data_IF_502360634377
#
_entry.id   IF_502360634377
#
_cell.length_a   1.000
_cell.length_b   1.000
_cell.length_c   1.000
_cell.angle_alpha   90.00
_cell.angle_beta   90.00
_cell.angle_gamma   90.00
#
_symmetry.space_group_name_H-M   'P 1'
#
loop_
_entity.id
_entity.type
_entity.pdbx_description
1 polymer ?
#
# COMPACT_ATOMS: atom_id res chain seq x y z
N UNK A 1 -4.02 -5.06 9.34
CA UNK A 1 -4.95 -3.81 9.07
C UNK A 1 -6.14 -4.46 9.37
N UNK A 2 -7.31 -4.32 9.77
CA UNK A 2 -8.52 -4.56 9.67
C UNK A 2 -9.05 -3.49 8.61
N UNK A 3 -9.66 -3.86 7.30
CA UNK A 3 -10.50 -3.10 6.41
C UNK A 3 -11.84 -3.11 6.61
N UNK A 4 -12.98 -2.42 6.00
CA UNK A 4 -14.51 -2.74 6.25
C UNK A 4 -14.81 -2.53 7.52
N UNK A 5 -14.40 -1.96 8.61
CA UNK A 5 -14.61 -1.51 10.15
C UNK A 5 -16.03 -0.81 10.16
N UNK A 6 -16.39 -0.37 8.95
CA UNK A 6 -18.16 0.27 9.51
C UNK A 6 -18.82 -1.42 9.59
N UNK A 7 -18.54 -2.09 8.71
CA UNK A 7 -19.32 -3.27 8.81
C UNK A 7 -19.70 -3.81 10.44
N UNK A 8 -18.52 -3.62 11.11
CA UNK A 8 -19.36 -3.64 12.37
C UNK A 8 -19.78 -2.52 13.25
N UNK A 9 -20.10 -1.57 12.20
CA UNK A 9 -20.75 -0.18 12.83
C UNK A 9 -22.51 -0.91 12.06
N UNK A 10 -22.37 -1.70 11.72
CA UNK A 10 -24.30 -1.85 10.67
C UNK A 10 -23.85 -1.51 9.30
N UNK A 11 -22.98 -0.49 8.99
CA UNK A 11 -22.73 0.16 7.64
C UNK A 11 -22.23 -0.83 6.63
N UNK A 12 -22.64 -1.02 5.35
CA UNK A 12 -21.79 -1.14 4.04
C UNK A 12 -20.45 -0.72 3.61
N UNK A 13 -19.98 -1.66 2.73
CA UNK A 13 -18.57 -0.80 2.95
C UNK A 13 -18.62 -0.28 1.91
N UNK A 14 -18.05 1.00 2.07
CA UNK A 14 -18.45 2.65 0.95
C UNK A 14 -17.13 2.80 0.19
N UNK A 15 -16.03 2.19 0.97
CA UNK A 15 -14.39 2.45 0.42
C UNK A 15 -13.92 1.63 -0.51
N UNK A 16 -12.97 2.16 -1.53
CA UNK A 16 -12.06 0.90 -2.36
C UNK A 16 -11.13 0.91 -1.31
N UNK A 17 -10.63 -0.64 -1.65
CA UNK A 17 -8.72 -0.39 -1.58
C UNK A 17 -8.15 -1.23 -2.14
N UNK A 18 -6.71 -0.95 -2.45
CA UNK A 18 -6.01 -1.21 -3.33
C UNK A 18 -4.54 -1.51 -2.68
N UNK A 19 -4.12 -2.78 -2.78
CA UNK A 19 -2.50 -3.19 -2.70
C UNK A 19 -1.70 -2.42 -3.41
N UNK A 20 -0.61 -1.65 -2.56
CA UNK A 20 0.43 -1.29 -3.43
C UNK A 20 1.24 -1.64 -3.29
N UNK A 21 1.40 -3.10 -2.50
CA UNK A 21 2.28 -4.02 -2.24
C UNK A 21 1.80 -4.92 -2.22
N UNK A 22 2.05 -6.25 -2.60
CA UNK A 22 2.17 -7.80 -2.18
C UNK A 22 1.64 -7.47 -1.00
N UNK A 23 0.37 -7.90 -0.84
CA UNK A 23 -0.55 -7.94 0.45
C UNK A 23 -1.51 -9.38 0.80
N UNK A 24 -1.75 -9.96 1.73
CA UNK A 24 -2.37 -11.01 2.22
C UNK A 24 -3.37 -10.13 2.90
N UNK A 25 -4.86 -11.06 2.75
CA UNK A 25 -6.60 -10.64 3.42
C UNK A 25 -6.77 -11.74 4.33
N UNK A 26 -7.49 -11.34 5.60
CA UNK A 26 -7.61 -12.90 6.07
C UNK A 26 -9.15 -12.22 6.61
N UNK A 27 -10.15 -12.75 6.34
CA UNK A 27 -11.22 -12.63 6.93
C UNK A 27 -11.51 -12.98 8.28
N UNK A 28 -12.43 -11.84 9.11
CA UNK A 28 -12.35 -11.69 10.34
C UNK A 28 -14.33 -12.12 10.51
N UNK A 29 -14.03 -12.94 11.32
CA UNK A 29 -15.48 -13.55 11.78
C UNK A 29 -15.43 -13.22 12.77
N UNK A 30 -16.87 -12.69 13.35
CA UNK A 30 -17.49 -12.00 14.28
C UNK A 30 -18.71 -13.06 14.78
N UNK A 31 -18.37 -13.64 15.78
CA UNK A 31 -19.74 -14.93 16.41
C UNK A 31 -20.18 -14.47 17.24
N UNK A 32 -20.03 -13.40 17.66
CA UNK A 32 -20.85 -12.88 18.84
C UNK A 32 -21.01 -11.77 19.41
N UNK A 33 -20.86 -11.44 20.64
CA UNK A 33 -21.03 -10.08 21.18
C UNK A 33 -19.52 -9.64 21.48
N UNK A 34 -18.94 -10.56 22.41
CA UNK A 34 -17.02 -10.22 22.66
C UNK A 34 -16.10 -10.12 21.97
N UNK A 35 -16.23 -10.84 20.66
CA UNK A 35 -15.82 -10.75 19.06
C UNK A 35 -15.86 -9.50 18.51
N UNK A 36 -17.09 -9.16 19.07
CA UNK A 36 -17.52 -7.93 18.23
C UNK A 36 -16.81 -6.38 18.89
N UNK A 37 -17.28 -6.46 20.29
CA UNK A 37 -16.57 -5.72 20.95
C UNK A 37 -15.03 -5.70 21.30
N UNK A 38 -14.25 -6.75 20.77
CA UNK A 38 -12.94 -6.79 20.63
C UNK A 38 -12.64 -6.14 19.27
N UNK A 39 -13.11 -6.44 18.24
CA UNK A 39 -13.00 -5.83 16.90
C UNK A 39 -13.50 -4.48 16.80
N UNK A 40 -14.34 -4.08 17.64
CA UNK A 40 -14.28 -2.21 17.64
C UNK A 40 -13.54 -1.90 18.46
N UNK A 41 -13.14 -2.22 19.33
CA UNK A 41 -11.36 -1.78 19.95
C UNK A 41 -10.79 -1.78 19.10
N UNK A 42 -10.37 -2.75 18.48
CA UNK A 42 -8.80 -3.03 17.55
C UNK A 42 -9.17 -1.88 16.58
N UNK A 43 -10.48 -1.94 15.52
CA UNK A 43 -10.53 -0.99 14.57
C UNK A 43 -10.40 0.77 15.18
N UNK A 44 -10.87 1.09 16.66
CA UNK A 44 -10.75 2.45 17.03
C UNK A 44 -9.26 3.29 16.68
N UNK A 45 -8.88 1.93 17.79
CA UNK A 45 -7.05 2.09 18.24
C UNK A 45 -6.59 2.11 16.65
N UNK A 46 -6.35 0.85 15.39
CA UNK A 46 -5.98 1.13 14.29
C UNK A 46 -6.57 2.37 13.54
N UNK A 47 -7.89 3.03 13.80
CA UNK A 47 -7.98 4.43 13.08
C UNK A 47 -7.06 5.47 13.84
N UNK A 48 -6.76 5.99 14.61
CA UNK A 48 -6.38 6.91 15.43
C UNK A 48 -4.95 6.72 15.07
N UNK A 49 -4.32 5.55 14.91
CA UNK A 49 -2.92 5.45 14.37
C UNK A 49 -2.75 6.08 12.59
N UNK A 50 -3.38 5.42 12.11
CA UNK A 50 -4.00 5.77 10.57
C UNK A 50 -4.00 7.05 10.03
N UNK A 51 -4.40 7.98 11.14
CA UNK A 51 -5.30 8.86 10.95
C UNK A 51 -4.13 9.93 10.96
N UNK A 52 -2.66 9.84 12.13
CA UNK A 52 -1.38 9.96 12.14
C UNK A 52 -0.68 9.74 11.04
N UNK A 53 -0.66 8.55 10.31
CA UNK A 53 0.38 8.05 9.00
C UNK A 53 -0.59 9.11 8.06
N UNK A 54 -1.58 9.02 8.02
CA UNK A 54 -2.13 9.86 6.59
C UNK A 54 -2.01 10.88 6.80
N UNK A 55 -1.77 12.21 8.12
CA UNK A 55 -1.29 13.28 8.15
C UNK A 55 -0.04 13.47 7.69
N UNK A 56 1.16 12.23 8.29
CA UNK A 56 2.43 12.60 7.82
C UNK A 56 2.78 12.81 6.57
N UNK A 57 1.89 11.59 5.71
CA UNK A 57 1.68 10.94 4.52
C UNK A 57 1.40 12.64 3.54
N UNK A 58 0.62 13.75 4.14
CA UNK A 58 0.11 15.09 3.18
C UNK A 58 0.51 15.89 3.94
N UNK A 59 1.34 16.02 5.05
CA UNK A 59 1.80 17.37 5.44
C UNK A 59 3.28 17.51 5.52
N UNK A 60 4.35 18.86 5.43
CA UNK A 60 5.68 18.91 5.05
C UNK A 60 6.29 18.94 4.25
N UNK A 61 7.40 18.57 3.83
CA UNK A 61 8.38 18.73 2.88
C UNK A 61 8.12 16.94 1.88
N UNK A 62 7.97 17.33 0.96
CA UNK A 62 7.97 15.87 0.17
C UNK A 62 8.93 14.72 0.54
N UNK A 63 10.12 15.21 0.96
CA UNK A 63 11.26 14.28 0.95
C UNK A 63 10.67 13.51 2.82
N UNK A 64 10.18 14.44 3.68
CA UNK A 64 9.53 13.90 4.71
C UNK A 64 8.41 12.69 4.90
N UNK A 65 7.78 13.43 4.14
CA UNK A 65 6.85 12.59 3.45
C UNK A 65 7.37 11.11 3.02
N UNK A 66 8.05 11.27 1.76
CA UNK A 66 8.42 9.83 1.19
C UNK A 66 9.50 9.21 2.05
N UNK A 67 10.16 9.50 3.07
CA UNK A 67 10.88 8.88 4.37
C UNK A 67 9.77 8.65 5.18
N UNK A 68 8.64 8.84 5.38
CA UNK A 68 7.80 8.07 6.75
C UNK A 68 6.91 6.98 5.48
N UNK A 69 6.66 7.45 4.14
CA UNK A 69 6.29 6.13 3.35
C UNK A 69 6.98 4.74 2.98
N UNK A 70 8.78 5.22 3.11
CA UNK A 70 9.52 4.39 2.91
C UNK A 70 9.37 3.70 4.35
N UNK A 71 9.21 3.70 5.19
CA UNK A 71 9.02 3.29 6.59
C UNK A 71 8.23 2.66 7.50
N UNK A 72 6.89 3.27 6.73
CA UNK A 72 5.32 2.05 6.50
C UNK A 72 5.88 1.09 5.53
N UNK A 73 6.74 1.01 4.72
CA UNK A 73 6.82 -0.42 3.78
C UNK A 73 7.72 -1.23 4.36
N UNK A 74 8.40 -0.93 5.39
CA UNK A 74 9.62 -1.49 6.11
C UNK A 74 10.36 -1.34 5.70
N UNK A 75 10.98 0.02 5.13
CA UNK A 75 12.39 0.05 4.62
C UNK A 75 12.86 1.09 5.29
N UNK A 76 13.17 0.61 6.74
CA UNK A 76 14.13 1.29 7.56
C UNK A 76 14.95 2.44 6.93
N UNK A 77 14.75 3.69 7.19
CA UNK A 77 14.89 5.18 6.52
C UNK A 77 16.11 5.06 6.19
N UNK A 78 16.30 5.95 4.56
CA UNK A 78 17.40 5.47 4.24
C UNK A 78 18.72 6.43 5.21
N UNK A 79 19.85 5.58 5.56
CA UNK A 79 21.02 6.17 5.79
C UNK A 79 21.34 7.38 4.93
N UNK A 80 21.87 8.36 5.31
CA UNK A 80 22.70 9.62 4.80
C UNK A 80 23.38 8.71 3.74
N UNK A 81 23.39 8.78 2.46
CA UNK A 81 23.87 8.33 1.57
C UNK A 81 25.49 7.71 1.18
N UNK A 82 25.11 6.43 2.03
CA UNK A 82 26.49 5.47 2.02
C UNK A 82 26.54 5.30 0.44
N UNK A 83 28.29 5.78 0.13
CA UNK A 83 28.44 5.83 -1.20
C UNK A 83 29.19 4.08 -1.35
N UNK A 84 29.19 3.55 -0.45
CA UNK A 84 29.56 2.09 -0.53
C UNK A 84 28.93 0.91 -1.70
N UNK A 85 29.00 0.17 -1.85
CA UNK A 85 28.74 -1.16 -2.66
C UNK A 85 26.99 -1.46 -2.06
N UNK A 86 27.22 -2.12 -0.59
CA UNK A 86 26.33 -2.42 0.13
C UNK A 86 24.63 -1.76 0.31
N UNK A 87 25.01 -0.19 0.51
CA UNK A 87 24.40 1.24 0.38
C UNK A 87 23.69 1.10 -1.12
N UNK A 88 24.05 1.18 -2.50
CA UNK A 88 23.48 1.02 -3.77
C UNK A 88 22.65 -0.03 -3.73
N UNK A 89 23.27 -1.59 -3.22
CA UNK A 89 22.27 -2.49 -3.87
C UNK A 89 21.47 -2.31 -2.73
N UNK A 90 21.09 -2.44 -1.60
CA UNK A 90 19.98 -1.63 -0.65
C UNK A 90 19.36 -0.69 -1.40
N UNK A 91 19.80 0.12 -1.99
CA UNK A 91 18.64 1.24 -2.77
C UNK A 91 18.08 0.46 -4.12
N UNK A 92 19.11 -0.13 -4.39
CA UNK A 92 18.37 -0.27 -5.63
C UNK A 92 17.31 -1.89 -5.69
N UNK A 93 17.64 -2.42 -4.17
CA UNK A 93 16.38 -3.46 -3.94
C UNK A 93 15.03 -3.11 -3.11
N UNK A 94 15.23 -1.78 -2.64
CA UNK A 94 14.05 -0.71 -2.63
C UNK A 94 12.98 -0.18 -3.38
N UNK A 95 13.96 0.43 -4.67
CA UNK A 95 13.31 0.71 -5.87
C UNK A 95 12.77 -0.64 -6.46
N UNK A 96 13.19 -1.86 -6.11
CA UNK A 96 12.30 -3.00 -7.00
C UNK A 96 10.97 -2.96 -6.06
N UNK A 97 10.92 -2.53 -4.82
CA UNK A 97 9.71 -2.99 -4.21
C UNK A 97 8.89 -1.83 -4.08
N UNK A 98 9.12 -0.61 -4.49
CA UNK A 98 8.48 0.59 -4.50
C UNK A 98 6.89 0.36 -5.48
N UNK A 99 5.96 0.36 -5.04
CA UNK A 99 5.04 0.95 -6.05
C UNK A 99 5.50 1.98 -7.28
N UNK A 100 4.46 1.96 -8.52
CA UNK A 100 4.63 3.01 -9.22
C UNK A 100 5.34 4.13 -8.81
N UNK A 101 5.40 4.87 -9.93
CA UNK A 101 5.83 6.62 -9.23
C UNK A 101 4.26 7.19 -9.46
N UNK A 102 3.47 6.86 -9.84
CA UNK A 102 2.03 6.96 -9.81
C UNK A 102 1.50 6.92 -8.79
N UNK A 103 1.67 6.15 -8.24
CA UNK A 103 0.76 5.80 -6.97
C UNK A 103 1.73 6.16 -6.29
N UNK A 104 2.89 6.14 -5.75
CA UNK A 104 3.71 6.83 -4.45
C UNK A 104 3.39 8.46 -4.98
N UNK A 105 3.20 9.07 -6.21
CA UNK A 105 2.60 10.62 -5.98
C UNK A 105 1.19 10.74 -5.38
N UNK A 106 0.48 9.92 -6.02
CA UNK A 106 -1.09 10.03 -5.72
C UNK A 106 -1.06 9.94 -3.78
N UNK A 107 -0.31 8.77 -3.17
CA UNK A 107 -0.12 8.28 -1.72
C UNK A 107 0.52 9.79 -1.02
N UNK A 108 1.61 10.08 -1.36
CA UNK A 108 2.35 11.49 -0.74
C UNK A 108 1.55 12.96 -1.40
N UNK A 109 0.84 13.01 -2.00
CA UNK A 109 0.00 14.31 -2.65
C UNK A 109 1.02 14.57 -3.49
N UNK A 110 1.87 14.66 -3.93
CA UNK A 110 2.62 15.06 -4.97
C UNK A 110 2.75 14.83 -6.53
N UNK A 111 3.50 16.15 -7.03
CA UNK A 111 3.68 16.21 -8.73
C UNK A 111 4.91 14.99 -8.67
N UNK A 112 4.63 13.84 -9.86
CA UNK A 112 5.40 12.61 -10.27
C UNK A 112 6.72 13.64 -10.40
N UNK A 113 7.41 14.50 -10.98
CA UNK A 113 8.90 15.24 -11.04
C UNK A 113 9.25 15.11 -9.56
N UNK A 114 8.15 15.72 -8.58
CA UNK A 114 8.53 16.23 -7.38
C UNK A 114 9.02 15.03 -6.55
N UNK A 115 8.64 13.65 -6.66
CA UNK A 115 8.57 12.37 -6.32
C UNK A 115 9.89 11.98 -6.80
N UNK A 116 10.39 12.01 -8.12
CA UNK A 116 11.36 11.23 -8.67
C UNK A 116 12.48 12.12 -8.20
N UNK A 117 12.55 13.54 -8.15
CA UNK A 117 14.05 14.22 -7.59
C UNK A 117 13.91 13.94 -5.69
N UNK A 118 12.58 13.98 -5.27
CA UNK A 118 13.22 13.64 -3.75
C UNK A 118 13.55 12.16 -3.32
N UNK A 119 13.15 11.28 -4.53
CA UNK A 119 13.97 9.82 -4.08
C UNK A 119 14.91 9.92 -4.94
N UNK A 120 15.03 10.43 -5.74
CA UNK A 120 16.79 10.74 -6.24
C UNK A 120 18.25 11.66 -4.69
N UNK A 121 17.03 12.32 -3.80
CA UNK A 121 17.79 12.71 -3.04
C UNK A 121 18.03 11.53 -1.41
N UNK A 122 17.18 10.88 -1.67
CA UNK A 122 17.07 9.80 -0.72
C UNK A 122 17.76 8.55 -0.77
N UNK A 123 17.84 8.21 -1.71
CA UNK A 123 18.44 6.51 -2.53
C UNK A 123 19.82 7.07 -3.37
N UNK A 124 21.07 6.23 -3.01
CA UNK A 124 22.15 6.66 -3.70
C UNK A 124 21.67 6.24 -5.09
N UNK A 125 22.67 6.53 -5.83
CA UNK A 125 22.50 6.62 -7.58
C UNK A 125 22.61 4.75 -7.74
N UNK A 126 21.96 4.18 -8.41
CA UNK A 126 21.72 3.32 -8.82
C UNK A 126 23.29 3.01 -9.26
N UNK A 127 23.17 1.32 -8.91
CA UNK A 127 24.47 0.67 -9.39
C UNK A 127 24.11 0.72 -11.04
N UNK A 128 25.44 1.04 -12.06
CA UNK A 128 25.37 0.92 -12.75
C UNK A 128 25.42 -0.70 -13.58
N UNK A 129 24.45 -1.14 -13.53
CA UNK A 129 24.94 -2.51 -14.89
C UNK A 129 26.05 -2.41 -15.87
N UNK A 130 27.13 -3.11 -15.16
CA UNK A 130 28.17 -3.02 -16.81
C UNK A 130 26.84 -3.23 -18.12
N UNK A 131 27.20 -2.32 -19.53
CA UNK A 131 25.99 -2.50 -20.31
C UNK A 131 26.42 -3.79 -20.83
N UNK A 132 25.42 -4.25 -21.15
CA UNK A 132 25.61 -5.81 -22.34
C UNK A 132 26.88 -4.64 -23.53
N UNK A 133 27.40 -5.59 -23.89
CA UNK A 133 27.76 -5.07 -25.68
C UNK A 133 26.82 -6.15 -26.14
N UNK A 134 25.51 -5.34 -26.87
CA UNK A 134 24.49 -6.33 -27.77
C UNK A 134 23.81 -7.13 -27.16
N UNK A 135 22.46 -6.80 -27.29
CA UNK A 135 21.54 -8.06 -27.05
C UNK A 135 20.20 -7.54 -27.52
N UNK A 136 19.65 -8.21 -28.51
CA UNK A 136 18.58 -7.20 -29.06
C UNK A 136 17.19 -7.38 -28.28
N UNK A 137 16.79 -6.47 -28.02
CA UNK A 137 15.09 -6.19 -27.68
C UNK A 137 14.19 -7.26 -28.08
N UNK A 138 13.76 -8.22 -27.04
CA UNK A 138 12.62 -8.88 -27.74
C UNK A 138 11.23 -7.92 -26.37
N UNK A 139 10.00 -7.23 -27.46
CA UNK A 139 8.98 -7.23 -27.55
C UNK A 139 8.21 -8.15 -26.37
N UNK A 140 7.74 -7.78 -25.44
CA UNK A 140 6.40 -8.55 -24.97
C UNK A 140 5.65 -7.50 -24.71
N UNK A 141 4.55 -7.83 -25.43
CA UNK A 141 3.49 -7.19 -25.15
C UNK A 141 2.33 -7.87 -24.25
N UNK A 142 2.04 -7.68 -23.26
CA UNK A 142 0.91 -8.05 -22.26
C UNK A 142 -0.31 -7.05 -22.55
N UNK A 143 -1.22 -8.56 -23.66
CA UNK A 143 -2.37 -8.26 -23.26
C UNK A 143 -3.05 -8.43 -21.85
N UNK A 144 -3.40 -7.51 -20.82
CA UNK A 144 -4.45 -7.92 -19.94
C UNK A 144 -5.52 -7.73 -20.42
N UNK A 145 -6.28 -8.59 -20.91
CA UNK A 145 -7.89 -8.85 -20.66
C UNK A 145 -8.41 -8.08 -19.97
N UNK A 146 -9.40 -7.09 -19.85
CA UNK A 146 -10.32 -6.56 -19.01
C UNK A 146 -10.99 -7.18 -18.12
N UNK A 147 -11.06 -8.38 -17.16
CA UNK A 147 -11.91 -8.73 -16.48
C UNK A 147 -12.14 -7.94 -15.42
N UNK A 148 -13.35 -7.28 -15.49
CA UNK A 148 -13.91 -6.70 -14.39
C UNK A 148 -15.03 -7.47 -13.26
N UNK A 149 -13.73 -8.33 -12.49
CA UNK A 149 -15.04 -8.64 -11.54
C UNK A 149 -15.79 -7.57 -10.60
N UNK A 150 -16.63 -7.13 -10.89
CA UNK A 150 -17.72 -6.70 -10.22
C UNK A 150 -18.08 -7.74 -8.42
N UNK A 151 -17.39 -7.60 -7.38
CA UNK A 151 -17.74 -8.16 -6.56
C UNK A 151 -19.45 -8.27 -6.03
N UNK A 152 -20.13 -8.79 -7.03
CA UNK A 152 -21.87 -9.27 -6.19
C UNK A 152 -21.63 -9.92 -5.21
N UNK A 153 -22.56 -9.43 -4.41
CA UNK A 153 -22.74 -10.19 -2.71
C UNK A 153 -23.79 -11.33 -3.40
N UNK A 154 -23.06 -12.13 -3.44
CA UNK A 154 -24.37 -13.60 -3.68
C UNK A 154 -24.57 -14.44 -2.30
N UNK A 155 -25.91 -13.95 -1.81
CA UNK A 155 -26.84 -14.68 -1.14
C UNK A 155 -26.65 -14.94 0.07
N UNK A 156 -27.66 -14.16 0.78
CA UNK A 156 -27.58 -14.48 2.29
C UNK A 156 -28.60 -14.99 1.93
N UNK A 157 -29.43 -16.08 2.52
CA UNK A 157 -30.14 -16.73 2.47
C UNK A 157 -31.46 -16.18 3.34
N UNK A 158 -32.18 -15.44 2.79
CA UNK A 158 -33.91 -15.23 3.19
C UNK A 158 -34.98 -16.48 3.58
N UNK A 159 -34.08 -17.53 4.93
CA UNK A 159 -34.56 -18.14 5.61
C UNK A 159 -36.28 -17.41 6.25
N UNK A 160 -37.19 -17.90 5.46
CA UNK A 160 -38.73 -17.85 6.05
C UNK A 160 -38.90 -17.60 6.86
N UNK A 161 -40.40 -16.66 7.91
CA UNK A 161 -41.12 -17.30 8.40
C UNK A 161 -41.26 -18.55 9.24
N UNK A 162 -41.53 -18.24 10.40
CA UNK A 162 -42.59 -19.27 11.33
C UNK A 162 -42.97 -18.64 12.32
N UNK A 163 -43.91 -18.86 13.68
CA UNK A 163 -45.26 -18.31 13.67
C UNK A 163 -45.34 -17.65 15.18
N UNK A 164 -46.35 -16.76 16.04
CA UNK A 164 -47.22 -16.63 16.21
C UNK A 164 -48.63 -15.45 15.87
#
# INVERSE_FOLDING_TARGET
DLIGTESLCGQAYRYSATALTPAQLEPVRVTGPDDHAHWLRQAVMQQHLRSQDMAALRTGQVTQRLQHLLRLLGHAGPQAAGHDAAARARADHIRASLPTLRELAEVVDAKHETVCRALARLLPPRTRKPGPAGAAHVHRASNWLSESMAFAPQGWPVANALPA
#
